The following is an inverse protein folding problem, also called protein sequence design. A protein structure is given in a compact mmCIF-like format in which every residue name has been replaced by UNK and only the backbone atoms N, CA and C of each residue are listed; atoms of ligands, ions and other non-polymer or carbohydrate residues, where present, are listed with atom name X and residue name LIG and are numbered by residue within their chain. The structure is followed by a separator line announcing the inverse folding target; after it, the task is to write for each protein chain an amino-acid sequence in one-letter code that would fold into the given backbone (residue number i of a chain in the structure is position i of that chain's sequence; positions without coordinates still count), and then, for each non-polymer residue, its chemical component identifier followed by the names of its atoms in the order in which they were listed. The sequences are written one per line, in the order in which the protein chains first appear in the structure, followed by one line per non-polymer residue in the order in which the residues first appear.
data_IF_135888391510
#
_entry.id   IF_135888391510
#
_cell.length_a   1.000
_cell.length_b   1.000
_cell.length_c   1.000
_cell.angle_alpha   90.00
_cell.angle_beta   90.00
_cell.angle_gamma   90.00
#
_symmetry.space_group_name_H-M   'P 1'
#
loop_
_entity.id
_entity.type
_entity.pdbx_description
1 polymer ?
#
# COMPACT_ATOMS: atom_id res chain seq x y z
N UNK A 1 2.64 -1.50 -1.00
CA UNK A 1 3.61 -0.41 -1.67
C UNK A 1 3.36 -0.05 -2.85
N UNK A 2 2.95 1.27 -3.61
CA UNK A 2 2.99 1.82 -4.71
C UNK A 2 3.73 2.71 -5.20
N UNK A 3 4.66 2.52 -6.70
CA UNK A 3 5.49 3.48 -7.33
C UNK A 3 3.97 4.53 -7.76
N UNK A 4 3.85 6.05 -7.03
CA UNK A 4 2.53 6.83 -7.85
C UNK A 4 3.72 7.79 -8.86
N UNK A 5 4.74 7.63 -9.23
CA UNK A 5 5.86 8.79 -9.82
C UNK A 5 6.10 8.18 -10.58
N UNK A 6 6.03 6.87 -10.75
CA UNK A 6 6.45 6.04 -11.99
C UNK A 6 8.46 5.81 -12.19
N UNK A 7 8.94 6.33 -10.80
CA UNK A 7 10.44 6.20 -10.84
C UNK A 7 10.93 5.25 -9.99
N UNK A 8 10.14 4.36 -9.97
CA UNK A 8 10.89 2.86 -8.80
C UNK A 8 10.96 3.21 -7.66
N UNK A 9 11.43 2.09 -7.01
CA UNK A 9 11.19 1.63 -5.54
C UNK A 9 12.42 1.84 -5.00
N UNK A 10 12.05 3.50 -4.41
CA UNK A 10 13.63 3.85 -3.73
C UNK A 10 13.44 3.63 -2.54
N UNK A 11 13.87 2.81 -1.65
CA UNK A 11 13.66 2.70 0.02
C UNK A 11 15.25 2.36 0.35
N UNK A 12 15.62 2.91 1.81
CA UNK A 12 16.73 3.41 2.33
C UNK A 12 17.36 1.72 3.31
N UNK A 13 18.48 2.21 3.85
CA UNK A 13 18.41 1.24 4.84
C UNK A 13 18.10 1.00 6.23
N UNK A 14 18.03 0.45 6.98
CA UNK A 14 17.52 0.23 8.27
C UNK A 14 18.30 1.12 9.69
N UNK A 15 19.33 1.62 8.62
CA UNK A 15 20.02 2.88 9.44
C UNK A 15 20.13 4.20 9.16
N UNK A 16 19.47 4.18 8.20
CA UNK A 16 19.09 5.71 7.36
C UNK A 16 18.06 5.53 7.13
N UNK A 17 17.03 5.07 8.14
CA UNK A 17 15.13 5.03 8.40
C UNK A 17 14.59 5.39 9.00
N UNK A 18 13.42 5.23 9.62
CA UNK A 18 13.04 6.05 10.37
C UNK A 18 12.43 5.35 11.67
N UNK A 19 12.01 5.79 12.49
CA UNK A 19 11.08 4.93 13.74
C UNK A 19 9.86 4.93 13.53
N UNK A 20 9.45 3.87 13.52
CA UNK A 20 7.64 3.94 13.37
C UNK A 20 7.06 2.47 13.71
N UNK A 21 6.09 2.01 14.57
CA UNK A 21 5.40 1.09 14.82
C UNK A 21 5.04 -0.12 13.82
N UNK A 22 5.79 -0.48 13.40
CA UNK A 22 5.82 -1.31 12.20
C UNK A 22 5.06 -3.14 12.75
N UNK A 23 5.21 -3.35 13.70
CA UNK A 23 4.75 -4.83 14.24
C UNK A 23 3.29 -4.53 14.81
N UNK A 24 3.14 -3.15 15.29
CA UNK A 24 1.94 -2.54 16.08
C UNK A 24 1.56 -2.82 17.52
N UNK A 25 2.65 -3.11 18.06
CA UNK A 25 3.30 -3.37 19.62
C UNK A 25 2.92 -2.13 20.73
N UNK A 26 3.15 -0.96 19.74
CA UNK A 26 3.36 0.24 20.21
C UNK A 26 4.66 1.08 20.72
N UNK A 27 5.62 0.44 20.29
CA UNK A 27 6.88 0.41 20.40
C UNK A 27 7.09 0.97 19.07
N UNK A 28 8.43 1.60 18.85
CA UNK A 28 8.86 2.33 17.56
C UNK A 28 10.04 1.47 17.32
N UNK A 29 10.56 0.81 16.50
CA UNK A 29 11.49 0.15 15.63
C UNK A 29 12.22 1.38 14.81
N UNK A 30 13.52 1.08 14.61
CA UNK A 30 14.37 1.89 13.66
C UNK A 30 14.49 0.66 12.65
N UNK A 31 13.37 1.40 11.26
CA UNK A 31 13.35 0.18 10.59
C UNK A 31 13.79 0.78 8.80
N UNK A 32 13.57 0.45 8.16
CA UNK A 32 14.22 0.33 6.06
C UNK A 32 12.55 1.01 5.89
N UNK A 33 12.55 2.44 4.90
CA UNK A 33 11.63 3.03 4.35
C UNK A 33 11.72 4.18 3.61
N UNK A 34 10.63 4.26 2.51
CA UNK A 34 10.87 5.50 1.04
C UNK A 34 12.10 5.91 1.73
N UNK A 35 12.71 6.57 0.61
CA UNK A 35 13.54 7.40 0.13
C UNK A 35 13.02 8.38 0.47
N UNK A 36 13.26 10.07 0.83
CA UNK A 36 13.19 11.38 1.08
C UNK A 36 13.12 11.63 -0.22
N UNK A 37 11.51 12.41 -0.81
CA UNK A 37 11.06 12.57 -1.95
C UNK A 37 10.87 11.72 -2.95
N UNK A 38 10.54 10.17 -2.72
CA UNK A 38 10.01 9.21 -2.95
C UNK A 38 8.67 8.93 -2.88
N UNK A 39 8.05 8.96 -4.52
CA UNK A 39 6.91 8.45 -4.96
C UNK A 39 6.35 7.84 -4.74
N UNK A 40 6.65 7.02 -3.70
CA UNK A 40 5.93 5.55 -2.82
C UNK A 40 4.90 5.78 -1.90
N UNK A 41 3.96 5.25 -2.19
CA UNK A 41 2.46 5.33 -0.79
C UNK A 41 2.69 3.82 -0.57
N UNK A 42 2.61 3.84 0.52
CA UNK A 42 1.57 2.74 1.27
C UNK A 42 0.33 2.67 1.10
N UNK A 43 -0.31 1.39 0.93
CA UNK A 43 -1.93 1.06 0.86
C UNK A 43 -2.14 1.12 2.64
N UNK A 44 -2.71 1.89 2.90
CA UNK A 44 -3.31 1.82 4.42
C UNK A 44 -4.89 2.10 4.52
N UNK A 45 -5.88 2.01 5.86
CA UNK A 45 -6.62 2.75 6.21
C UNK A 45 -6.26 3.04 7.70
N UNK A 46 -7.20 4.30 8.11
CA UNK A 46 -6.98 5.03 9.22
C UNK A 46 -8.26 3.60 10.16
N UNK A 47 -8.08 3.30 10.95
CA UNK A 47 -8.86 2.24 11.60
C UNK A 47 -9.47 2.77 12.81
N UNK A 48 -9.20 3.61 13.19
CA UNK A 48 -9.16 4.19 14.64
C UNK A 48 -10.08 5.68 14.04
N UNK A 49 -10.30 6.03 13.41
CA UNK A 49 -10.79 7.57 12.43
C UNK A 49 -9.50 8.89 12.94
N UNK A 50 -8.50 8.49 13.43
CA UNK A 50 -7.94 9.86 14.43
C UNK A 50 -7.24 10.71 13.21
N UNK A 51 -7.17 10.14 11.77
CA UNK A 51 -7.08 11.13 10.68
C UNK A 51 -5.72 10.72 10.55
N UNK A 52 -4.81 9.51 11.00
CA UNK A 52 -3.44 9.67 10.91
C UNK A 52 -3.18 7.75 10.69
N UNK A 53 -1.90 7.48 10.53
CA UNK A 53 -1.48 6.36 10.20
C UNK A 53 -0.17 5.91 11.30
N UNK A 54 -0.76 5.01 12.41
CA UNK A 54 0.20 5.51 13.27
C UNK A 54 1.03 3.80 13.53
N UNK A 55 0.56 3.05 13.19
CA UNK A 55 0.83 1.45 13.04
C UNK A 55 0.75 0.73 11.96
N UNK A 56 1.71 0.04 12.09
CA UNK A 56 1.55 -1.41 10.78
C UNK A 56 -0.03 -1.73 10.88
N UNK A 57 -0.62 -1.94 11.92
CA UNK A 57 -1.83 -2.14 12.07
C UNK A 57 -3.11 -1.74 10.89
N UNK A 58 -2.58 -0.59 10.36
CA UNK A 58 -3.06 0.46 9.50
C UNK A 58 -2.42 0.38 8.27
N UNK A 59 -1.41 -0.14 7.82
CA UNK A 59 -0.88 -0.60 6.87
C UNK A 59 -1.26 -2.11 6.40
N UNK A 60 -1.05 -2.22 5.23
CA UNK A 60 -1.55 -3.31 4.64
C UNK A 60 -0.32 -4.37 3.99
N UNK A 61 -0.40 -4.89 5.17
CA UNK A 61 0.79 -6.39 5.53
C UNK A 61 0.28 -7.17 6.44
N UNK A 62 1.31 -8.21 6.85
CA UNK A 62 0.78 -8.96 7.86
C UNK A 62 0.37 -8.83 8.99
N UNK A 63 0.22 -7.42 9.52
CA UNK A 63 -0.12 -7.02 10.98
C UNK A 63 -1.12 -6.46 10.81
N UNK A 64 -1.76 -5.64 10.07
CA UNK A 64 -2.82 -5.41 9.60
C UNK A 64 -4.28 -5.96 10.40
N UNK A 65 -4.44 -7.15 10.39
CA UNK A 65 -5.34 -7.92 11.24
C UNK A 65 -4.75 -9.55 11.96
N UNK A 66 -5.00 -10.12 12.51
CA UNK A 66 -4.90 -11.46 13.11
C UNK A 66 -5.45 -12.63 12.22
N UNK A 67 -4.33 -13.27 11.88
CA UNK A 67 -4.51 -14.53 11.06
C UNK A 67 -4.29 -14.44 9.49
N UNK A 68 -3.42 -13.47 9.34
CA UNK A 68 -3.27 -13.00 7.39
C UNK A 68 -1.78 -13.23 7.88
N UNK A 69 -1.02 -13.47 6.46
CA UNK A 69 0.52 -13.36 5.90
C UNK A 69 1.12 -12.43 5.33
N UNK A 70 0.23 -11.52 4.78
CA UNK A 70 0.70 -10.50 4.27
C UNK A 70 -0.10 -9.74 3.77
N UNK A 71 -0.19 -8.40 3.28
CA UNK A 71 -0.91 -7.31 2.41
C UNK A 71 -2.51 -7.62 1.94
N UNK A 72 -1.71 -8.21 0.75
CA UNK A 72 -2.98 -8.57 -0.05
C UNK A 72 -4.12 -10.05 0.60
N UNK A 73 -3.91 -10.89 1.66
CA UNK A 73 -4.32 -11.39 2.33
C UNK A 73 -5.33 -10.60 3.33
N UNK A 74 -4.75 -9.81 4.04
CA UNK A 74 -5.38 -8.87 4.49
C UNK A 74 -7.04 -8.04 3.77
N UNK A 75 -6.32 -7.49 2.66
CA UNK A 75 -6.98 -6.58 1.59
C UNK A 75 -8.66 -7.75 1.08
N UNK A 76 -8.12 -8.60 0.88
CA UNK A 76 -9.35 -10.20 0.56
C UNK A 76 -10.14 -10.12 1.55
N UNK A 77 -9.29 -9.99 2.67
CA UNK A 77 -10.14 -10.65 3.65
C UNK A 77 -11.48 -9.20 4.53
N UNK A 78 -10.78 -8.33 4.13
CA UNK A 78 -11.73 -7.52 4.45
C UNK A 78 -12.69 -6.80 3.39
N UNK A 79 -12.25 -7.28 2.26
CA UNK A 79 -13.15 -7.03 0.78
C UNK A 79 -14.57 -7.93 0.89
N UNK A 80 -14.25 -9.18 1.26
CA UNK A 80 -15.31 -10.09 1.80
C UNK A 80 -16.12 -9.50 2.90
N UNK A 81 -15.41 -9.01 3.98
CA UNK A 81 -15.97 -9.07 4.94
C UNK A 81 -17.62 -7.44 4.91
N UNK A 82 -16.67 -6.59 3.82
CA UNK A 82 -17.14 -5.28 3.89
C UNK A 82 -18.08 -5.53 2.63
N UNK A 83 -18.21 -6.75 1.98
CA UNK A 83 -19.09 -6.80 0.35
C UNK A 83 -19.81 -7.75 0.81
N UNK A 84 -20.18 -8.17 1.75
CA UNK A 84 -21.51 -9.44 2.02
C UNK A 84 -20.85 -10.75 1.33
N UNK A 85 -19.39 -10.59 1.77
CA UNK A 85 -18.89 -12.58 1.35
C UNK A 85 -18.87 -12.89 -0.08
N UNK A 86 -19.11 -11.83 -1.10
CA UNK A 86 -18.89 -12.20 -2.31
C UNK A 86 -17.09 -12.35 -2.49
N UNK A 87 -16.80 -13.19 -3.41
CA UNK A 87 -15.45 -12.98 -3.84
C UNK A 87 -15.58 -11.95 -5.26
N UNK A 88 -14.30 -11.34 -5.45
CA UNK A 88 -14.42 -10.53 -6.56
C UNK A 88 -12.51 -10.85 -7.07
N UNK A 89 -11.97 -10.10 -7.71
CA UNK A 89 -11.51 -9.99 -8.69
C UNK A 89 -10.45 -8.81 -8.14
N UNK A 90 -10.83 -7.80 -7.72
CA UNK A 90 -10.25 -6.52 -7.05
C UNK A 90 -11.03 -5.28 -6.71
N UNK A 91 -10.48 -5.02 -5.64
CA UNK A 91 -11.14 -4.15 -5.06
C UNK A 91 -11.27 -2.80 -5.74
N UNK A 92 -12.71 -2.05 -6.45
CA UNK A 92 -13.03 -1.17 -7.15
C UNK A 92 -13.64 0.16 -6.61
N UNK A 93 -14.44 0.54 -7.35
CA UNK A 93 -15.14 2.08 -6.61
C UNK A 93 -16.39 1.96 -6.32
N UNK A 94 -17.43 0.29 -6.92
CA UNK A 94 -17.91 -0.15 -6.16
C UNK A 94 -18.20 -1.28 -5.36
N UNK A 95 -16.98 -1.29 -4.70
CA UNK A 95 -16.71 -2.41 -2.90
C UNK A 95 -16.66 -1.03 -2.09
N UNK A 96 -17.35 -0.90 -1.26
CA UNK A 96 -17.40 -0.64 -0.01
C UNK A 96 -16.37 -0.37 0.65
N UNK A 97 -15.49 -1.18 1.09
CA UNK A 97 -13.76 -0.96 0.80
C UNK A 97 -13.34 0.31 0.12
N UNK A 98 -13.42 0.54 -1.27
CA UNK A 98 -12.76 1.22 -1.70
C UNK A 98 -12.87 2.46 -1.24
N UNK A 99 -13.53 3.19 -1.27
CA UNK A 99 -13.76 4.52 0.00
C UNK A 99 -13.25 4.80 0.87
N UNK A 100 -12.53 3.67 1.67
CA UNK A 100 -11.52 3.73 3.03
C UNK A 100 -9.92 3.94 2.73
N UNK A 101 -9.73 3.55 1.41
CA UNK A 101 -8.83 2.57 1.58
C UNK A 101 -7.47 4.46 0.96
N UNK A 102 -6.77 4.28 1.83
CA UNK A 102 -5.57 5.63 1.91
C UNK A 102 -4.33 5.51 1.14
N UNK A 103 -3.67 6.03 0.57
CA UNK A 103 -2.53 6.44 0.04
C UNK A 103 -1.58 7.38 0.96
N UNK A 104 -0.68 6.76 2.00
CA UNK A 104 0.44 7.03 2.37
C UNK A 104 1.21 7.62 1.97
N UNK A 105 2.08 8.64 1.52
CA UNK A 105 3.17 9.08 0.96
C UNK A 105 4.38 10.19 1.86
N UNK A 106 4.97 9.36 2.32
CA UNK A 106 5.73 10.04 3.36
C UNK A 106 6.69 10.61 2.66
N UNK A 107 6.83 11.92 2.09
CA UNK A 107 8.12 12.70 1.38
C UNK A 107 8.91 13.16 2.14
N UNK A 108 8.33 13.56 3.11
CA UNK A 108 10.07 14.45 4.43
C UNK A 108 10.38 13.27 5.15
N UNK A 109 10.19 11.75 4.89
CA UNK A 109 11.02 11.43 5.64
C UNK A 109 11.29 10.90 7.37
N UNK A 110 10.02 11.34 7.83
CA UNK A 110 10.01 11.44 9.41
C UNK A 110 9.43 10.03 9.71
N UNK A 111 8.55 9.66 9.23
CA UNK A 111 7.74 8.05 9.70
C UNK A 111 6.74 8.41 10.63
N UNK A 112 6.26 9.84 10.17
CA UNK A 112 4.96 10.37 10.88
C UNK A 112 3.68 10.69 10.05
N UNK A 113 2.90 9.65 9.88
CA UNK A 113 1.68 10.20 8.86
C UNK A 113 1.01 11.56 9.29
N UNK A 114 1.20 12.96 8.52
CA UNK A 114 0.68 14.21 8.77
C UNK A 114 -0.54 13.83 7.77
N UNK A 115 -1.43 15.00 7.78
CA UNK A 115 -2.64 15.25 6.61
C UNK A 115 -2.36 15.10 5.71
N UNK A 116 -1.11 15.81 5.10
CA UNK A 116 -1.03 16.46 4.01
C UNK A 116 -0.48 15.60 2.95
N UNK A 117 0.12 14.20 3.57
CA UNK A 117 0.64 12.98 3.47
C UNK A 117 -0.55 12.19 2.74
N UNK A 118 -1.73 11.81 3.72
CA UNK A 118 -2.40 11.26 3.49
C UNK A 118 -3.71 11.59 1.84
N UNK A 119 -3.89 10.27 1.42
CA UNK A 119 -4.77 10.61 0.06
C UNK A 119 -5.70 9.83 -0.12
N UNK A 120 -6.79 9.72 -0.45
CA UNK A 120 -8.08 8.62 -0.76
C UNK A 120 -7.26 8.37 -1.57
N UNK A 121 -7.25 6.91 -1.83
CA UNK A 121 -7.05 5.88 -2.80
C UNK A 121 -7.44 5.96 -4.09
N UNK A 122 -8.41 5.91 -3.98
CA UNK A 122 -9.71 6.48 -5.08
C UNK A 122 -9.67 7.72 -5.52
N UNK A 123 -8.32 8.69 -5.05
CA UNK A 123 -7.95 10.03 -6.24
C UNK A 123 -7.34 9.30 -7.59
N UNK A 124 -6.52 8.42 -7.14
CA UNK A 124 -5.34 8.17 -8.13
C UNK A 124 -5.81 6.56 -8.33
N UNK A 125 -6.49 5.85 -8.33
CA UNK A 125 -6.55 3.86 -8.59
C UNK A 125 -7.69 4.17 -8.90
N UNK A 126 -8.29 3.23 -9.49
CA UNK A 126 -9.79 2.91 -10.39
C UNK A 126 -9.87 0.90 -9.51
N UNK A 127 -8.73 0.41 -9.34
CA UNK A 127 -8.69 -1.19 -9.21
C UNK A 127 -7.12 -1.69 -8.35
N UNK A 128 -7.82 -2.05 -7.67
CA UNK A 128 -6.67 -3.31 -6.95
C UNK A 128 -6.85 -4.40 -6.94
N UNK A 129 -5.93 -5.17 -7.16
CA UNK A 129 -5.94 -6.65 -7.61
C UNK A 129 -5.60 -7.38 -6.43
N UNK A 130 -6.64 -8.28 -6.14
CA UNK A 130 -6.89 -9.31 -4.99
C UNK A 130 -5.65 -10.71 -4.90
N UNK A 131 -5.88 -10.79 -6.03
CA UNK A 131 -4.88 -11.86 -6.73
C UNK A 131 -3.18 -11.18 -6.35
N UNK A 132 -2.40 -12.19 -5.96
CA UNK A 132 -0.76 -12.11 -5.88
C UNK A 132 -0.08 -12.92 -6.17
N UNK A 133 1.59 -12.33 -6.69
CA UNK A 133 2.72 -13.89 -6.60
C UNK A 133 3.85 -13.68 -5.66
N UNK A 134 4.54 -14.64 -5.44
CA UNK A 134 5.84 -14.67 -5.27
C UNK A 134 6.82 -13.69 -6.15
N UNK A 135 7.08 -13.02 -5.51
CA UNK A 135 8.20 -11.71 -6.31
C UNK A 135 9.81 -12.07 -5.95
N UNK A 136 9.81 -12.15 -4.32
CA UNK A 136 11.20 -12.33 -3.72
C UNK A 136 12.34 -11.82 -4.21
N UNK A 137 12.09 -10.71 -4.57
CA UNK A 137 13.48 -9.73 -5.04
C UNK A 137 14.07 -9.06 -3.67
N UNK A 138 15.17 -9.01 -3.30
CA UNK A 138 15.43 -7.74 -2.56
C UNK A 138 16.22 -6.53 -3.28
N UNK A 139 16.47 -5.64 -2.86
CA UNK A 139 17.24 -4.14 -3.03
C UNK A 139 18.35 -4.50 -2.18
N UNK A 140 19.36 -3.53 -2.67
CA UNK A 140 20.54 -3.29 -2.17
C UNK A 140 20.84 -3.32 -0.84
N UNK A 141 19.76 -2.77 0.10
CA UNK A 141 19.56 -2.62 1.13
C UNK A 141 19.21 -3.63 1.97
N UNK A 142 18.46 -4.73 1.40
CA UNK A 142 17.87 -6.12 2.07
C UNK A 142 16.32 -6.09 2.23
N UNK A 143 15.79 -4.90 1.65
CA UNK A 143 14.08 -5.43 1.91
C UNK A 143 13.76 -5.90 0.43
N UNK A 144 12.88 -6.92 1.58
CA UNK A 144 12.61 -8.00 0.71
C UNK A 144 11.34 -7.55 -0.11
N UNK A 145 11.18 -7.44 -1.21
CA UNK A 145 9.74 -7.14 -2.33
C UNK A 145 9.28 -8.37 -2.29
N UNK A 146 8.24 -9.39 -1.80
CA UNK A 146 8.02 -10.36 -0.91
C UNK A 146 7.01 -11.41 -1.92
N UNK A 147 5.87 -10.42 -2.23
CA UNK A 147 4.52 -10.26 -2.70
C UNK A 147 4.57 -9.47 -3.77
N UNK A 148 3.95 -9.43 -5.31
CA UNK A 148 3.59 -8.51 -6.05
C UNK A 148 2.01 -8.95 -6.56
N UNK A 149 1.39 -7.80 -6.62
CA UNK A 149 -0.05 -7.71 -7.32
C UNK A 149 0.03 -6.38 -8.09
N UNK A 150 -1.17 -6.06 -8.28
CA UNK A 150 -1.43 -5.18 -9.36
C UNK A 150 -2.35 -4.08 -8.94
N UNK A 151 -2.31 -2.95 -9.74
CA UNK A 151 -3.14 -1.73 -9.33
C UNK A 151 -3.50 -0.89 -10.63
N UNK A 152 -4.46 -0.36 -10.77
CA UNK A 152 -4.85 0.55 -11.87
C UNK A 152 -5.14 2.13 -11.79
N UNK A 153 -4.21 2.77 -12.52
CA UNK A 153 -4.60 4.15 -11.91
C UNK A 153 -5.21 4.35 -13.02
N UNK A 154 -6.38 5.64 -12.49
CA UNK A 154 -6.58 6.29 -13.49
C UNK A 154 -6.52 7.02 -14.88
N UNK A 155 -6.80 6.96 -15.57
CA UNK A 155 -6.50 8.26 -16.30
C UNK A 155 -6.95 9.21 -16.39
N UNK A 156 -8.16 9.43 -15.46
CA UNK A 156 -8.74 11.00 -15.46
C UNK A 156 -9.81 10.74 -14.05
N UNK A 157 -9.87 11.69 -13.15
CA UNK A 157 -10.96 11.87 -12.40
C UNK A 157 -12.80 11.01 -12.60
N UNK A 158 -13.17 10.63 -11.85
CA UNK A 158 -14.28 9.98 -12.40
C UNK A 158 -14.18 9.08 -13.13
N UNK A 159 -13.18 8.46 -14.54
CA UNK A 159 -12.80 7.34 -15.34
C UNK A 159 -12.24 5.95 -14.59
N UNK A 160 -13.10 5.38 -14.67
CA UNK A 160 -12.91 4.11 -13.97
C UNK A 160 -12.01 2.66 -15.16
N UNK A 161 -12.42 3.06 -16.71
CA UNK A 161 -12.47 1.65 -17.17
C UNK A 161 -11.23 2.73 -18.01
N UNK A 162 -10.44 1.37 -18.58
CA UNK A 162 -10.00 1.53 -20.36
C UNK A 162 -10.91 2.19 -21.28
N UNK A 163 -9.89 3.05 -22.05
CA UNK A 163 -11.31 3.11 -23.43
C UNK A 163 -10.56 2.05 -24.34
N UNK A 164 -9.36 1.56 -24.35
CA UNK A 164 -8.60 0.82 -25.28
C UNK A 164 -7.68 -0.58 -24.54
N UNK A 165 -7.53 -1.74 -25.51
CA UNK A 165 -6.56 -2.97 -24.15
C UNK A 165 -4.75 -2.15 -24.28
N UNK A 166 -4.43 -1.19 -24.82
CA UNK A 166 -3.59 -0.72 -24.36
C UNK A 166 -3.24 0.41 -23.53
N UNK A 167 -4.45 1.10 -23.28
CA UNK A 167 -4.58 2.14 -22.01
C UNK A 167 -4.63 1.47 -20.94
N UNK A 168 -5.31 -0.02 -20.84
CA UNK A 168 -5.69 -0.74 -19.59
C UNK A 168 -4.37 -1.41 -19.29
N UNK A 169 -3.23 -1.97 -20.29
CA UNK A 169 -1.96 -1.83 -20.17
C UNK A 169 -1.05 -1.09 -19.68
N UNK A 170 -1.34 0.19 -20.29
CA UNK A 170 -0.56 1.80 -19.91
C UNK A 170 -1.22 2.51 -18.33
N UNK A 171 -2.10 2.03 -18.02
CA UNK A 171 -2.47 2.31 -16.57
C UNK A 171 -2.18 1.67 -15.22
N UNK A 172 -1.93 0.51 -15.53
CA UNK A 172 -1.52 -0.90 -14.54
C UNK A 172 -0.11 -0.44 -13.69
N UNK A 173 0.14 -0.41 -12.48
CA UNK A 173 1.63 -0.59 -12.09
C UNK A 173 1.33 -1.77 -11.03
N UNK A 174 2.62 -2.27 -10.46
CA UNK A 174 2.69 -2.90 -9.53
C UNK A 174 2.78 -2.73 -8.15
N UNK A 175 1.70 -2.94 -7.19
CA UNK A 175 1.75 -2.90 -6.04
C UNK A 175 2.71 -4.10 -5.10
N UNK A 176 3.06 -4.11 -4.30
CA UNK A 176 4.29 -4.60 -3.71
C UNK A 176 3.75 -4.71 -1.66
N UNK A 177 3.93 -6.07 -1.22
CA UNK A 177 4.30 -6.11 -0.10
C UNK A 177 5.92 -6.44 -0.02
N UNK A 178 6.14 -5.45 0.63
CA UNK A 178 7.64 -5.35 0.90
C UNK A 178 8.06 -5.60 2.46
N UNK A 179 9.01 -6.49 3.20
CA UNK A 179 9.21 -6.65 4.55
C UNK A 179 10.86 -5.85 4.31
N UNK A 180 10.35 -4.73 5.37
CA UNK A 180 11.83 -3.95 6.13
C UNK A 180 12.72 -4.89 6.34
N UNK A 181 14.11 -4.11 5.71
CA UNK A 181 15.19 -4.56 7.12
C UNK A 181 14.56 -4.06 8.21
N UNK A 182 15.38 -4.35 9.54
CA UNK A 182 15.59 -3.91 10.80
C UNK A 182 16.68 -3.63 11.38
N UNK A 183 17.28 -3.15 11.73
CA UNK A 183 18.52 -2.89 12.61
C UNK A 183 18.71 -3.59 13.62
#
# INVERSE_FOLDING_TARGET
MIDTGGKGYRLTSAADGVLFDIDGDGLLEKIAWTEAQAELAFLAIDRDGDGQITSGRELFGNVTMPGVSNGFAALRRMNLATNGGTERGSVSGDDPLFSRLLLWTDRNHNGISEPSELRPSAELLSDIGLAYEEHKRRDDHGNLFKFRGWVHLRTAPGRNRAKTPHEDVSRRRYIYDIVFSVD
#
